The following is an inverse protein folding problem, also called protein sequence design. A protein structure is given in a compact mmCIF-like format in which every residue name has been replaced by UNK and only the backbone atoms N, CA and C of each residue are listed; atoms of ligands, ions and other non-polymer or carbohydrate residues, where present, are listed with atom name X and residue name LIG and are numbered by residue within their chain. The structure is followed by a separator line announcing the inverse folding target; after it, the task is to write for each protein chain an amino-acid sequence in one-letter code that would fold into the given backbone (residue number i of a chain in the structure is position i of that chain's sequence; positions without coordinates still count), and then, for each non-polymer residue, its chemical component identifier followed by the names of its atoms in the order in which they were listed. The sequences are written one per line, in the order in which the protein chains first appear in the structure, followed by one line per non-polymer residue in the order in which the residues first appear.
data_IF_275156055105
#
_entry.id   IF_275156055105
#
_cell.length_a   1.000
_cell.length_b   1.000
_cell.length_c   1.000
_cell.angle_alpha   90.00
_cell.angle_beta   90.00
_cell.angle_gamma   90.00
#
_symmetry.space_group_name_H-M   'P 1'
#
loop_
_entity.id
_entity.type
_entity.pdbx_description
1 polymer ?
#
# COMPACT_ATOMS: atom_id res chain seq x y z
N UNK A 1 -11.09 14.41 5.84
CA UNK A 1 -10.53 14.45 4.83
C UNK A 1 -10.40 12.92 4.79
N UNK A 2 -10.22 12.15 3.58
CA UNK A 2 -10.18 10.86 2.90
C UNK A 2 -8.32 10.76 2.92
N UNK A 3 -7.97 9.71 4.12
CA UNK A 3 -6.45 9.44 4.00
C UNK A 3 -6.28 7.80 3.54
N UNK A 4 -5.54 7.81 2.30
CA UNK A 4 -5.28 6.19 2.18
C UNK A 4 -3.95 5.48 2.75
N UNK A 5 -4.27 4.18 3.23
CA UNK A 5 -3.02 3.51 3.63
C UNK A 5 -2.35 2.37 2.96
N UNK A 6 -1.53 2.22 2.52
CA UNK A 6 -0.50 1.11 1.83
C UNK A 6 -0.58 0.32 2.75
N UNK A 7 -1.43 -1.16 2.69
CA UNK A 7 -0.94 -2.30 3.05
C UNK A 7 -0.32 -3.35 2.22
N UNK A 8 1.00 -3.99 2.85
CA UNK A 8 1.47 -5.01 1.79
C UNK A 8 1.25 -6.17 2.15
N UNK A 9 1.75 -6.33 4.15
CA UNK A 9 1.61 -7.56 4.74
C UNK A 9 -0.08 -7.90 5.11
N UNK A 10 -0.77 -8.28 4.04
CA UNK A 10 -1.66 -8.99 3.73
C UNK A 10 -1.72 -10.25 3.63
N UNK A 11 -2.50 -11.19 4.07
CA UNK A 11 -2.10 -12.72 3.87
C UNK A 11 -3.06 -12.73 2.69
N UNK A 12 -2.56 -12.82 1.52
CA UNK A 12 -3.04 -12.77 -0.10
C UNK A 12 -3.88 -13.79 -0.14
N UNK A 13 -3.55 -15.26 -0.11
CA UNK A 13 -4.23 -16.03 -0.59
C UNK A 13 -5.80 -15.78 0.37
N UNK A 14 -5.85 -15.51 1.33
CA UNK A 14 -7.03 -15.17 2.43
C UNK A 14 -8.09 -14.07 1.61
N UNK A 15 -7.50 -12.84 1.33
CA UNK A 15 -7.67 -11.95 0.73
C UNK A 15 -8.29 -12.17 -0.70
N UNK A 16 -7.74 -12.98 -1.70
CA UNK A 16 -8.40 -13.13 -2.56
C UNK A 16 -9.57 -14.06 -2.58
N UNK A 17 -9.55 -15.40 -1.81
CA UNK A 17 -11.04 -15.80 -1.19
C UNK A 17 -11.90 -15.01 -0.73
N UNK A 18 -11.68 -14.40 -0.02
CA UNK A 18 -12.41 -13.51 0.91
C UNK A 18 -13.08 -11.92 -0.29
N UNK A 19 -12.64 -11.96 -1.09
CA UNK A 19 -12.65 -10.72 -2.36
C UNK A 19 -13.80 -11.86 -3.02
N UNK A 20 -13.74 -12.85 -3.66
CA UNK A 20 -14.16 -14.00 -4.63
C UNK A 20 -13.47 -13.72 -6.07
N UNK A 21 -11.77 -13.41 -5.57
CA UNK A 21 -11.40 -13.67 -6.59
C UNK A 21 -10.25 -14.84 -7.03
N UNK A 22 -10.50 -15.31 -8.13
CA UNK A 22 -9.51 -16.74 -8.56
C UNK A 22 -8.22 -16.49 -8.49
N UNK A 23 -7.81 -17.24 -7.53
CA UNK A 23 -6.56 -17.08 -7.31
C UNK A 23 -5.19 -16.95 -8.49
N UNK A 24 -5.18 -18.05 -9.00
CA UNK A 24 -4.52 -18.35 -10.41
C UNK A 24 -4.48 -17.38 -11.36
N UNK A 25 -5.66 -16.43 -11.69
CA UNK A 25 -6.05 -15.22 -12.65
C UNK A 25 -5.30 -13.54 -12.04
N UNK A 26 -5.53 -13.83 -10.57
CA UNK A 26 -5.47 -12.72 -9.90
C UNK A 26 -4.51 -12.56 -8.78
N UNK A 27 -3.48 -11.71 -8.94
CA UNK A 27 -2.32 -11.75 -8.03
C UNK A 27 -2.61 -10.58 -7.08
N UNK A 28 -2.52 -10.72 -5.83
CA UNK A 28 -2.78 -9.60 -5.01
C UNK A 28 -1.64 -9.02 -4.43
N UNK A 29 -1.56 -7.41 -4.91
CA UNK A 29 -0.70 -6.45 -4.51
C UNK A 29 -0.63 -5.47 -3.87
N UNK A 30 -1.42 -4.97 -3.06
CA UNK A 30 -1.26 -4.14 -1.87
C UNK A 30 -2.93 -4.17 -1.75
N UNK A 31 -3.61 -4.15 -0.39
CA UNK A 31 -4.70 -3.77 0.42
C UNK A 31 -4.71 -1.75 0.59
N UNK A 32 -5.60 -1.15 0.43
CA UNK A 32 -5.82 0.41 0.04
C UNK A 32 -7.24 0.52 0.93
N UNK A 33 -6.87 0.19 2.43
CA UNK A 33 -7.60 0.91 3.11
C UNK A 33 -8.01 2.50 2.73
N UNK A 34 -9.39 3.00 3.14
CA UNK A 34 -9.74 4.35 2.72
C UNK A 34 -10.73 4.92 3.94
N UNK A 35 -10.55 5.69 4.64
CA UNK A 35 -11.34 6.26 5.58
C UNK A 35 -11.00 7.70 6.11
N UNK A 36 -11.98 8.43 6.97
CA UNK A 36 -11.53 9.84 7.03
C UNK A 36 -10.85 9.84 8.74
N UNK A 37 -9.77 10.66 8.37
CA UNK A 37 -8.82 10.78 9.00
C UNK A 37 -8.80 11.27 10.82
N UNK A 38 -8.38 10.22 11.73
CA UNK A 38 -9.04 10.55 12.56
C UNK A 38 -7.46 11.03 13.98
N UNK A 39 -6.38 11.23 12.91
CA UNK A 39 -4.84 12.05 13.34
C UNK A 39 -4.08 11.88 12.18
N UNK A 40 -3.13 12.91 12.33
CA UNK A 40 -2.54 13.32 11.56
C UNK A 40 -1.56 12.59 10.67
N UNK A 41 -1.01 11.51 11.71
CA UNK A 41 -0.18 10.47 10.88
C UNK A 41 1.49 10.95 11.62
N UNK A 42 2.24 10.34 11.15
CA UNK A 42 3.64 10.56 11.61
C UNK A 42 4.46 11.11 10.34
N UNK A 43 5.24 12.02 10.60
CA UNK A 43 6.18 12.29 9.56
C UNK A 43 7.30 11.09 9.28
N UNK A 44 7.39 11.36 7.98
CA UNK A 44 8.01 10.50 7.30
C UNK A 44 9.63 10.63 6.80
N UNK A 45 10.50 10.65 7.00
CA UNK A 45 11.79 11.32 6.19
C UNK A 45 11.91 10.56 4.60
N UNK A 46 12.64 11.32 3.45
CA UNK A 46 13.26 10.72 2.34
C UNK A 46 14.61 11.00 2.30
N UNK A 47 15.38 9.83 1.38
CA UNK A 47 16.81 9.68 1.04
C UNK A 47 16.79 11.42 0.09
N UNK A 48 17.64 11.64 0.63
CA UNK A 48 18.19 13.23 -0.22
C UNK A 48 18.69 12.23 -1.99
N UNK A 49 17.68 13.10 -3.14
CA UNK A 49 17.77 13.15 -4.19
C UNK A 49 19.37 12.63 -5.48
N UNK A 50 20.47 12.98 -4.42
CA UNK A 50 21.77 13.30 -5.06
C UNK A 50 22.32 11.44 -4.32
N UNK A 51 21.51 10.91 -3.52
CA UNK A 51 22.03 9.43 -3.07
C UNK A 51 21.17 8.55 -4.02
N UNK A 52 19.99 8.98 -4.23
CA UNK A 52 19.39 7.98 -5.21
C UNK A 52 18.71 7.76 -6.66
N UNK A 53 19.61 9.41 -7.26
CA UNK A 53 19.41 9.04 -8.35
C UNK A 53 20.93 9.41 -9.63
N UNK A 54 21.10 9.73 -10.36
CA UNK A 54 22.33 9.74 -11.49
C UNK A 54 22.11 10.80 -12.87
N UNK A 55 22.60 11.71 -12.91
CA UNK A 55 21.84 11.93 -14.38
C UNK A 55 23.33 11.59 -14.94
N UNK A 56 22.16 11.06 -16.44
CA UNK A 56 23.05 10.48 -17.47
C UNK A 56 23.25 11.80 -18.54
#
# INVERSE_FOLDING_TARGET
MYNPNPLRGNHKENSNAFFGLEKERYVSVILLPIDIVADEGYASYLLPVDRIAKWK
#
